data_IF_752485044884
#
_entry.id   IF_752485044884
#
_cell.length_a   1.000
_cell.length_b   1.000
_cell.length_c   1.000
_cell.angle_alpha   90.00
_cell.angle_beta   90.00
_cell.angle_gamma   90.00
#
_symmetry.space_group_name_H-M   'P 1'
#
loop_
_entity.id
_entity.type
_entity.pdbx_description
1 polymer ?
#
# COMPACT_ATOMS: atom_id res chain seq x y z
N UNK A 1 14.36 15.93 -5.42
CA UNK A 1 13.88 16.35 -6.63
C UNK A 1 12.27 15.74 -6.62
N UNK A 2 11.33 16.89 -7.04
CA UNK A 2 9.68 16.74 -6.63
C UNK A 2 9.27 15.60 -7.31
N UNK A 3 9.61 15.38 -8.29
CA UNK A 3 8.83 13.96 -9.29
C UNK A 3 8.89 12.70 -8.65
N UNK A 4 10.04 12.53 -7.71
CA UNK A 4 10.46 10.96 -6.88
C UNK A 4 9.41 11.15 -5.83
N UNK A 5 8.64 12.10 -5.37
CA UNK A 5 7.27 12.09 -4.40
C UNK A 5 6.63 12.03 -5.00
N UNK A 6 6.31 12.19 -5.87
CA UNK A 6 4.88 12.04 -6.87
C UNK A 6 4.49 10.50 -7.01
N UNK A 7 5.40 9.90 -6.71
CA UNK A 7 4.99 8.14 -6.66
C UNK A 7 5.52 7.44 -5.38
N UNK A 8 5.05 8.56 -4.22
CA UNK A 8 5.05 8.12 -3.01
C UNK A 8 3.49 7.71 -2.72
N UNK A 9 2.72 6.84 -2.36
CA UNK A 9 1.71 6.54 -1.71
C UNK A 9 1.35 6.38 -0.07
N UNK A 10 0.75 7.40 0.56
CA UNK A 10 0.93 7.31 1.79
C UNK A 10 -0.43 7.86 2.48
N UNK A 11 -1.06 7.05 3.55
CA UNK A 11 -0.53 5.60 4.06
C UNK A 11 -0.79 4.79 3.02
N UNK A 12 0.07 3.75 3.32
CA UNK A 12 0.15 2.39 2.88
C UNK A 12 -0.69 1.46 3.35
N UNK A 13 -0.89 0.24 2.35
CA UNK A 13 -1.74 -0.82 2.15
C UNK A 13 -2.97 0.08 1.83
N UNK A 14 -3.93 -1.70 1.46
CA UNK A 14 -5.49 -1.30 1.35
C UNK A 14 -5.87 -0.90 2.93
N UNK A 15 -7.36 -0.30 2.58
CA UNK A 15 -8.05 0.16 3.96
C UNK A 15 -8.93 -1.37 4.44
N UNK A 16 -8.37 -2.04 5.26
CA UNK A 16 -8.71 -3.00 5.85
C UNK A 16 -8.65 -3.07 7.22
N UNK A 17 -8.92 -2.16 7.91
CA UNK A 17 -8.96 -2.07 9.18
C UNK A 17 -8.19 -2.92 10.11
N UNK A 18 -6.58 -2.87 9.53
CA UNK A 18 -6.10 -3.53 10.36
C UNK A 18 -5.42 -3.06 11.16
N UNK A 19 -5.18 -3.51 12.03
CA UNK A 19 -4.43 -3.18 13.56
C UNK A 19 -3.19 -3.77 14.18
N UNK A 20 -3.06 -5.04 14.05
CA UNK A 20 -1.87 -5.91 14.22
C UNK A 20 -0.99 -6.06 13.02
N UNK A 21 0.72 -6.26 13.58
CA UNK A 21 1.46 -6.25 12.51
C UNK A 21 1.16 -7.21 11.37
N UNK A 22 0.85 -8.51 11.97
CA UNK A 22 0.08 -9.56 9.98
C UNK A 22 -0.86 -8.54 9.73
N UNK A 23 -1.92 -7.99 9.99
CA UNK A 23 -2.86 -7.44 9.08
C UNK A 23 -2.69 -6.47 8.26
N UNK A 24 -1.44 -5.68 8.81
CA UNK A 24 -0.71 -4.34 8.36
C UNK A 24 -0.14 -5.34 6.89
N UNK A 25 1.13 -6.27 7.17
CA UNK A 25 1.70 -6.89 6.44
C UNK A 25 0.87 -7.05 5.54
N UNK A 26 -0.51 -7.60 5.63
CA UNK A 26 -1.53 -8.34 4.38
C UNK A 26 -1.65 -7.13 4.16
N UNK A 27 -2.43 -5.75 4.35
CA UNK A 27 -2.93 -4.86 3.61
C UNK A 27 -1.84 -4.08 2.61
N UNK A 28 -0.42 -3.97 3.28
CA UNK A 28 0.44 -3.44 2.24
C UNK A 28 0.85 -5.06 0.96
N UNK A 29 0.90 -5.68 1.46
CA UNK A 29 0.50 -6.96 0.27
C UNK A 29 -0.17 -6.67 -0.81
N UNK A 30 -1.48 -6.55 -0.01
CA UNK A 30 -2.75 -6.38 -1.06
C UNK A 30 -2.31 -5.32 -2.22
N UNK A 31 -2.24 -3.95 -1.56
CA UNK A 31 -2.14 -3.07 -2.48
C UNK A 31 -1.24 -3.21 -3.48
N UNK A 32 0.40 -3.59 -3.00
CA UNK A 32 1.33 -4.32 -3.76
C UNK A 32 0.49 -4.80 -5.32
N UNK A 33 -0.13 -6.31 -5.17
CA UNK A 33 -0.77 -7.01 -5.78
C UNK A 33 -1.95 -6.30 -6.79
N UNK A 34 -2.43 -5.07 -6.28
CA UNK A 34 -3.29 -4.46 -6.97
C UNK A 34 -2.69 -3.63 -7.83
N UNK A 35 -1.28 -2.48 -7.71
CA UNK A 35 -0.40 -2.24 -8.49
C UNK A 35 -0.17 -2.99 -9.51
N UNK A 36 0.27 -4.37 -9.54
CA UNK A 36 0.76 -4.55 -10.22
C UNK A 36 0.07 -5.45 -11.06
N UNK A 37 -1.79 -5.87 -11.01
CA UNK A 37 -2.39 -5.76 -11.81
C UNK A 37 -3.15 -5.01 -12.52
N UNK A 38 -2.61 -3.65 -12.87
CA UNK A 38 -3.09 -2.73 -13.07
C UNK A 38 -4.56 -2.35 -12.58
N UNK A 39 -4.47 -2.56 -11.17
CA UNK A 39 -6.04 -2.40 -10.70
C UNK A 39 -5.87 -1.10 -9.60
#
# INVERSE_FOLDING_TARGET
EPARLDRVRTPIGLEIGAETPAEIALSILAEVLEVRRGR
#
